data_IF_375809875605
#
_entry.id   IF_375809875605
#
_cell.length_a   1.000
_cell.length_b   1.000
_cell.length_c   1.000
_cell.angle_alpha   90.00
_cell.angle_beta   90.00
_cell.angle_gamma   90.00
#
_symmetry.space_group_name_H-M   'P 1'
#
loop_
_entity.id
_entity.type
_entity.pdbx_description
1 polymer ?
#
# COMPACT_ATOMS: atom_id res chain seq x y z
N UNK A 1 20.43 -4.78 8.53
CA UNK A 1 19.73 -3.86 7.62
C UNK A 1 18.59 -3.76 7.66
N UNK A 2 17.63 -2.70 7.10
CA UNK A 2 16.57 -2.82 6.60
C UNK A 2 16.46 -3.03 5.13
N UNK A 3 15.35 -3.61 4.37
CA UNK A 3 15.30 -4.71 3.03
C UNK A 3 14.82 -3.02 2.67
N UNK A 4 15.14 -2.76 1.10
CA UNK A 4 15.03 -1.92 0.19
C UNK A 4 13.14 -2.21 0.06
N UNK A 5 12.76 -1.18 -0.21
CA UNK A 5 10.91 -1.39 -0.53
C UNK A 5 10.96 -1.60 -2.40
N UNK A 6 9.94 -2.56 -2.56
CA UNK A 6 10.22 -2.97 -3.86
C UNK A 6 8.77 -2.26 -4.69
N UNK A 7 9.07 -1.75 -5.80
CA UNK A 7 8.36 -0.98 -6.83
C UNK A 7 7.03 -1.30 -7.27
N UNK A 8 7.33 -2.56 -7.31
CA UNK A 8 6.42 -4.28 -8.30
C UNK A 8 5.38 -4.57 -7.02
N UNK A 9 4.12 -4.37 -7.22
CA UNK A 9 3.13 -4.89 -6.59
C UNK A 9 3.06 -6.79 -7.30
N UNK A 10 2.73 -7.63 -6.47
CA UNK A 10 2.36 -8.93 -6.72
C UNK A 10 0.91 -9.28 -6.66
N UNK A 11 0.69 -10.13 -7.22
CA UNK A 11 -0.72 -10.82 -7.67
C UNK A 11 -0.74 -12.09 -6.69
N UNK A 12 -1.89 -12.64 -6.04
CA UNK A 12 -2.07 -14.04 -5.80
C UNK A 12 -3.10 -14.33 -6.21
N UNK A 13 -3.85 -15.29 -6.18
CA UNK A 13 -4.85 -15.94 -7.11
C UNK A 13 -6.31 -16.30 -5.82
N UNK A 14 -7.10 -15.73 -6.36
CA UNK A 14 -8.34 -15.67 -5.44
C UNK A 14 -8.32 -16.91 -4.83
N UNK A 15 -8.21 -17.57 -3.61
CA UNK A 15 -9.01 -18.64 -2.96
C UNK A 15 -10.24 -19.52 -2.92
N UNK A 16 -11.25 -18.26 -3.38
CA UNK A 16 -12.63 -18.07 -2.74
C UNK A 16 -13.28 -17.52 -3.97
N UNK A 17 -13.23 -17.50 -5.19
CA UNK A 17 -13.48 -17.23 -6.44
C UNK A 17 -15.37 -16.98 -6.99
N UNK A 18 -16.17 -18.34 -6.26
CA UNK A 18 -17.53 -17.95 -6.35
C UNK A 18 -17.96 -17.57 -4.92
N UNK A 19 -17.49 -17.13 -3.73
CA UNK A 19 -17.50 -16.31 -2.41
C UNK A 19 -17.52 -14.75 -2.95
N UNK A 20 -18.83 -14.31 -2.43
CA UNK A 20 -18.96 -12.30 -2.25
C UNK A 20 -17.94 -12.57 -0.39
N UNK A 21 -16.72 -11.52 -1.01
CA UNK A 21 -16.00 -10.93 -0.26
C UNK A 21 -15.39 -9.62 -0.07
N UNK A 22 -15.17 -9.24 1.17
CA UNK A 22 -14.47 -7.58 0.87
C UNK A 22 -13.11 -7.61 1.64
N UNK A 23 -11.83 -6.84 0.85
CA UNK A 23 -11.11 -7.20 1.36
C UNK A 23 -10.49 -5.22 1.81
N UNK A 24 -10.39 -5.49 3.00
CA UNK A 24 -10.00 -4.00 3.86
C UNK A 24 -8.35 -4.22 4.02
N UNK A 25 -7.48 -2.68 3.36
CA UNK A 25 -6.70 -2.51 3.83
C UNK A 25 -6.06 -1.13 4.31
N UNK A 26 -5.89 -1.15 5.87
CA UNK A 26 -5.67 0.27 6.88
C UNK A 26 -3.67 0.75 6.85
N UNK A 27 -3.64 1.33 5.87
CA UNK A 27 -2.35 1.74 5.96
C UNK A 27 -1.82 2.91 6.64
N UNK A 28 -1.78 3.08 7.79
CA UNK A 28 -1.85 4.54 9.21
C UNK A 28 -0.30 4.90 9.13
N UNK A 29 1.11 4.21 7.97
CA UNK A 29 1.81 5.08 7.95
C UNK A 29 2.25 5.29 6.35
N UNK A 30 1.31 5.43 5.75
CA UNK A 30 1.47 6.10 4.57
C UNK A 30 1.68 7.46 4.68
N UNK A 31 3.17 8.08 3.86
CA UNK A 31 3.80 9.06 4.00
C UNK A 31 4.51 9.17 2.49
N UNK A 32 4.25 10.56 1.89
CA UNK A 32 4.65 10.88 0.28
C UNK A 32 5.56 12.33 0.76
N UNK A 33 6.23 12.94 -0.43
CA UNK A 33 6.42 14.22 -0.53
C UNK A 33 5.96 15.27 -1.35
N UNK A 34 5.68 16.44 -0.79
CA UNK A 34 4.70 16.96 -1.50
C UNK A 34 5.62 17.61 -2.70
N UNK A 35 4.86 17.41 -4.05
CA UNK A 35 5.21 17.93 -5.61
C UNK A 35 6.19 19.11 -5.41
N UNK A 36 5.46 20.25 -4.23
CA UNK A 36 5.93 21.61 -4.90
C UNK A 36 7.01 21.61 -3.62
N UNK A 37 7.04 21.49 -2.33
CA UNK A 37 7.81 22.23 -1.42
C UNK A 37 8.56 20.90 -0.72
N UNK A 38 8.68 19.87 -1.49
CA UNK A 38 9.23 18.80 -0.93
C UNK A 38 9.47 18.25 0.39
N UNK A 39 8.52 18.97 1.09
CA UNK A 39 7.95 18.89 2.58
C UNK A 39 7.43 17.43 3.16
N UNK A 40 7.04 16.38 4.14
CA UNK A 40 6.81 15.14 4.25
C UNK A 40 5.08 15.29 4.90
N UNK A 41 4.50 14.76 3.84
CA UNK A 41 3.01 14.36 3.77
C UNK A 41 3.00 13.47 4.27
N UNK A 42 1.55 12.90 5.53
CA UNK A 42 1.08 11.71 6.42
C UNK A 42 0.01 11.54 6.22
N UNK A 43 -1.00 10.36 5.97
CA UNK A 43 -2.25 10.04 6.08
C UNK A 43 -2.64 8.66 6.74
N UNK A 44 -3.62 8.29 6.84
CA UNK A 44 -3.91 6.72 6.68
C UNK A 44 -5.31 6.15 6.07
#
# INVERSE_FOLDING_TARGET
MPTQPNKRLEVVPNPHPYREYEVELTCPEFTTLCPMTGQPDFAT
#
